data_IF_979902396546
#
_entry.id   IF_979902396546
#
_cell.length_a   1.000
_cell.length_b   1.000
_cell.length_c   1.000
_cell.angle_alpha   90.00
_cell.angle_beta   90.00
_cell.angle_gamma   90.00
#
_symmetry.space_group_name_H-M   'P 1'
#
loop_
_entity.id
_entity.type
_entity.pdbx_description
1 polymer ?
#
# COMPACT_ATOMS: atom_id res chain seq x y z
N UNK A 1 -12.70 14.02 -10.61
CA UNK A 1 -12.45 15.26 -11.19
C UNK A 1 -10.67 15.68 -11.33
N UNK A 2 -10.28 16.12 -11.90
CA UNK A 2 -8.80 16.77 -11.90
C UNK A 2 -8.94 18.40 -12.36
N UNK A 3 -8.04 18.64 -11.04
CA UNK A 3 -8.14 19.92 -10.86
C UNK A 3 -6.51 20.49 -10.58
N UNK A 4 -6.33 21.28 -11.83
CA UNK A 4 -4.98 22.22 -11.75
C UNK A 4 -5.16 23.32 -10.36
N UNK A 5 -4.33 23.09 -9.58
CA UNK A 5 -4.18 24.16 -8.86
C UNK A 5 -3.02 25.24 -8.76
N UNK A 6 -3.58 26.17 -8.95
CA UNK A 6 -2.85 27.47 -8.79
C UNK A 6 -1.64 27.96 -8.01
N UNK A 7 -0.64 27.94 -8.84
CA UNK A 7 0.60 28.27 -7.50
C UNK A 7 1.94 27.22 -7.39
N UNK A 8 1.72 26.43 -8.09
CA UNK A 8 3.21 25.39 -7.97
C UNK A 8 3.82 25.92 -9.33
N UNK A 9 5.36 26.19 -9.06
CA UNK A 9 5.85 26.23 -10.58
C UNK A 9 5.57 24.78 -11.47
N UNK A 10 5.45 23.72 -10.69
CA UNK A 10 5.17 22.45 -11.58
C UNK A 10 3.72 22.08 -11.50
N UNK A 11 3.04 22.45 -12.79
CA UNK A 11 1.72 21.65 -13.18
C UNK A 11 1.74 20.44 -12.51
N UNK A 12 1.11 20.25 -11.43
CA UNK A 12 1.14 18.80 -10.64
C UNK A 12 -0.45 18.27 -10.66
N UNK A 13 -1.34 16.81 -11.68
CA UNK A 13 -2.25 16.51 -11.56
C UNK A 13 -2.56 15.96 -10.07
N UNK A 14 -3.61 16.41 -9.49
CA UNK A 14 -4.01 15.66 -8.37
C UNK A 14 -5.56 15.56 -8.08
N UNK A 15 -5.11 13.93 -7.89
CA UNK A 15 -6.74 13.30 -8.03
C UNK A 15 -6.82 13.69 -6.54
N UNK A 16 -8.07 13.80 -6.38
CA UNK A 16 -8.96 14.54 -5.22
C UNK A 16 -10.14 13.08 -5.29
N UNK A 17 -10.03 12.28 -3.50
CA UNK A 17 -11.12 11.43 -3.31
C UNK A 17 -11.54 11.57 -1.86
N UNK A 18 -12.70 12.15 -1.60
CA UNK A 18 -13.20 12.73 -0.33
C UNK A 18 -12.40 13.90 -0.09
N UNK A 19 -11.65 13.71 0.87
CA UNK A 19 -10.63 14.10 1.63
C UNK A 19 -9.18 13.99 1.25
N UNK A 20 -8.89 13.03 0.84
CA UNK A 20 -7.57 12.24 0.18
C UNK A 20 -7.05 13.23 -0.98
N UNK A 21 -5.97 13.46 -1.09
CA UNK A 21 -4.99 13.73 -2.01
C UNK A 21 -4.23 13.28 -2.25
N UNK A 22 -3.91 12.60 -3.26
CA UNK A 22 -2.87 12.23 -4.14
C UNK A 22 -2.24 12.59 -5.45
N UNK A 23 -0.82 12.90 -5.56
CA UNK A 23 -0.32 13.17 -6.72
C UNK A 23 -0.56 12.57 -7.89
N UNK A 24 -0.61 12.17 -8.79
CA UNK A 24 -0.61 11.61 -10.45
C UNK A 24 0.75 11.41 -10.79
N UNK A 25 1.15 10.02 -10.64
CA UNK A 25 2.77 9.43 -10.75
C UNK A 25 3.11 9.89 -12.10
N UNK A 26 2.57 9.93 -13.23
CA UNK A 26 2.57 10.10 -14.88
C UNK A 26 3.49 8.67 -15.40
N UNK A 27 3.91 7.82 -14.36
CA UNK A 27 4.09 6.22 -14.68
C UNK A 27 3.72 6.17 -16.02
N UNK A 28 4.33 5.31 -16.79
CA UNK A 28 4.27 4.15 -18.03
C UNK A 28 3.40 2.86 -17.44
N UNK A 29 2.11 2.49 -17.68
CA UNK A 29 2.01 1.92 -17.08
C UNK A 29 1.62 0.47 -18.53
N UNK A 30 1.46 0.89 -19.37
CA UNK A 30 1.23 -0.01 -20.69
C UNK A 30 -0.70 -0.36 -20.48
N UNK A 31 -0.49 -1.18 -21.47
CA UNK A 31 -1.98 -1.45 -21.69
C UNK A 31 -2.44 -3.13 -20.84
N UNK A 32 -3.05 -2.82 -19.52
CA UNK A 32 -3.40 -3.33 -18.97
C UNK A 32 -4.76 -3.67 -18.69
N UNK A 33 -5.28 -5.04 -18.14
CA UNK A 33 -6.89 -5.16 -17.93
C UNK A 33 -7.20 -4.63 -17.05
N UNK A 34 -8.57 -4.01 -17.17
CA UNK A 34 -8.73 -3.37 -15.87
C UNK A 34 -9.78 -4.49 -14.50
N UNK A 35 -9.82 -3.99 -13.35
CA UNK A 35 -10.89 -4.23 -12.60
C UNK A 35 -12.29 -4.15 -13.18
N UNK A 36 -13.27 -4.83 -12.60
CA UNK A 36 -14.37 -4.45 -12.84
C UNK A 36 -14.68 -3.73 -11.85
N UNK A 37 -15.40 -2.32 -11.96
CA UNK A 37 -15.59 -1.31 -10.42
C UNK A 37 -16.83 -1.92 -10.06
N UNK A 38 -17.11 -2.22 -8.35
CA UNK A 38 -17.83 -2.81 -7.95
C UNK A 38 -18.39 -1.90 -7.02
N UNK A 39 -19.46 -1.70 -6.14
CA UNK A 39 -19.45 -0.70 -4.61
C UNK A 39 -18.26 -0.95 -3.34
N UNK A 40 -18.00 -1.92 -3.91
CA UNK A 40 -16.73 -2.93 -2.71
C UNK A 40 -15.61 -2.74 -2.90
N UNK A 41 -15.25 -2.54 -4.20
CA UNK A 41 -13.74 -2.24 -4.93
C UNK A 41 -14.13 -0.86 -4.59
N UNK A 42 -14.94 -0.05 -4.63
CA UNK A 42 -15.23 1.86 -4.49
C UNK A 42 -15.26 1.84 -2.53
N UNK A 43 -15.19 1.42 -1.91
CA UNK A 43 -15.07 1.03 -0.77
C UNK A 43 -13.63 0.70 -0.11
N UNK A 44 -12.82 0.12 -0.77
CA UNK A 44 -11.71 -0.33 -0.90
C UNK A 44 -10.63 1.01 -1.45
N UNK A 45 -11.21 1.20 -2.77
CA UNK A 45 -10.08 2.64 -2.78
C UNK A 45 -10.23 3.80 -2.09
N UNK A 46 -11.80 4.17 -1.52
CA UNK A 46 -11.90 4.79 -0.87
C UNK A 46 -11.20 5.24 0.73
N UNK A 47 -11.11 3.87 1.16
CA UNK A 47 -10.15 3.28 2.00
C UNK A 47 -8.68 3.53 2.07
N UNK A 48 -8.15 2.96 0.95
CA UNK A 48 -6.58 3.31 0.97
C UNK A 48 -6.34 4.41 0.29
N UNK A 49 -6.91 5.45 -0.26
CA UNK A 49 -6.57 6.81 -0.42
C UNK A 49 -6.80 7.87 0.92
N UNK A 50 -7.70 7.36 1.41
CA UNK A 50 -7.56 7.95 2.85
C UNK A 50 -6.80 7.40 4.01
N UNK A 51 -6.45 6.44 3.85
CA UNK A 51 -4.88 5.84 4.70
C UNK A 51 -4.01 6.39 4.09
N UNK A 52 -3.50 6.13 2.68
CA UNK A 52 -2.25 6.75 2.30
C UNK A 52 -2.26 8.69 2.63
N UNK A 53 -3.04 9.14 2.14
CA UNK A 53 -3.49 10.84 3.09
C UNK A 53 -2.74 10.89 4.50
N UNK A 54 -3.08 10.12 5.32
CA UNK A 54 -2.55 9.93 6.81
C UNK A 54 -1.47 9.30 6.98
N UNK A 55 -0.40 9.39 5.89
CA UNK A 55 0.65 8.01 6.05
C UNK A 55 0.25 6.76 6.76
N UNK A 56 -0.50 5.78 6.42
CA UNK A 56 -0.74 4.73 6.69
C UNK A 56 -1.16 3.81 5.61
N UNK A 57 -0.20 2.98 5.89
CA UNK A 57 -0.63 1.88 4.82
C UNK A 57 -2.36 1.28 4.97
N UNK A 58 -2.63 0.43 4.08
CA UNK A 58 -3.99 -0.61 4.05
C UNK A 58 -3.92 -1.88 4.20
N UNK A 59 -5.03 -2.37 4.84
CA UNK A 59 -5.06 -4.22 4.64
C UNK A 59 -6.07 -4.76 4.31
N UNK A 60 -6.34 -4.78 3.06
CA UNK A 60 -7.60 -5.61 2.08
C UNK A 60 -7.50 -7.00 3.01
N UNK A 61 -8.19 -7.78 3.88
CA UNK A 61 -8.62 -8.74 4.57
C UNK A 61 -9.67 -9.86 4.00
N UNK A 62 -9.64 -10.81 3.73
CA UNK A 62 -11.28 -11.08 3.19
C UNK A 62 -10.73 -12.56 2.74
N UNK A 63 -11.30 -13.47 2.51
CA UNK A 63 -11.03 -15.09 1.95
C UNK A 63 -10.89 -14.83 0.32
N UNK A 64 -9.76 -16.26 0.31
CA UNK A 64 -9.02 -15.99 -0.87
C UNK A 64 -10.12 -15.74 -2.49
N UNK A 65 -9.20 -15.21 -3.25
CA UNK A 65 -10.12 -14.60 -4.52
C UNK A 65 -11.02 -13.89 -4.79
N UNK A 66 -11.06 -13.05 -3.20
CA UNK A 66 -11.82 -11.23 -3.54
C UNK A 66 -11.32 -10.76 -4.12
N UNK A 67 -10.07 -10.61 -4.43
CA UNK A 67 -9.57 -9.75 -5.43
C UNK A 67 -8.63 -8.14 -4.80
N UNK A 68 -8.38 -8.73 -3.76
CA UNK A 68 -7.41 -7.99 -2.40
C UNK A 68 -6.47 -7.35 -3.23
N UNK A 69 -5.43 -8.09 -3.90
CA UNK A 69 -4.01 -7.45 -4.34
C UNK A 69 -4.09 -7.05 -5.92
N UNK A 70 -5.52 -7.36 -6.48
CA UNK A 70 -5.98 -6.65 -7.46
C UNK A 70 -6.85 -5.20 -7.58
N UNK A 71 -7.11 -4.93 -7.05
CA UNK A 71 -7.62 -4.05 -6.31
C UNK A 71 -6.81 -2.80 -5.88
N UNK A 72 -5.82 -3.51 -5.03
CA UNK A 72 -4.40 -2.41 -4.88
C UNK A 72 -3.85 -2.24 -6.11
N UNK A 73 -3.27 -3.10 -6.81
CA UNK A 73 -2.95 -2.91 -7.84
C UNK A 73 -3.66 -1.92 -8.88
N UNK A 74 -4.90 -2.07 -9.26
CA UNK A 74 -5.55 -1.46 -9.94
C UNK A 74 -5.62 0.44 -9.97
N UNK A 75 -6.25 0.47 -8.37
CA UNK A 75 -5.86 1.77 -8.08
C UNK A 75 -4.92 2.46 -8.17
N UNK A 76 -3.40 1.79 -8.10
CA UNK A 76 -1.99 2.60 -8.04
C UNK A 76 -1.76 3.06 -9.59
N UNK A 77 -2.66 1.50 -10.67
CA UNK A 77 -2.84 2.20 -12.35
C UNK A 77 -3.48 3.31 -12.68
N UNK A 78 -4.41 3.48 -11.90
CA UNK A 78 -5.19 4.24 -11.84
C UNK A 78 -4.85 5.76 -11.70
N UNK A 79 -3.78 6.13 -10.58
CA UNK A 79 -3.30 7.15 -10.01
C UNK A 79 -1.70 7.00 -11.11
N UNK A 80 -1.53 6.49 -11.92
CA UNK A 80 0.12 6.03 -12.35
C UNK A 80 1.25 5.62 -11.74
N UNK A 81 1.10 5.51 -10.76
CA UNK A 81 1.82 5.07 -9.59
C UNK A 81 2.44 3.84 -9.71
N UNK A 82 3.78 3.18 -9.68
CA UNK A 82 4.03 2.05 -9.94
C UNK A 82 4.33 1.31 -8.61
N UNK A 83 2.94 -0.49 -8.64
CA UNK A 83 3.15 -1.14 -7.51
C UNK A 83 3.51 -2.55 -7.82
N UNK A 84 4.50 -2.69 -6.79
CA UNK A 84 5.12 -3.51 -6.75
C UNK A 84 4.69 -4.86 -5.73
N UNK A 85 4.14 -5.81 -6.09
CA UNK A 85 3.66 -7.06 -5.69
C UNK A 85 4.81 -7.66 -5.03
N UNK A 86 5.16 -8.32 -3.58
CA UNK A 86 5.68 -9.21 -3.71
C UNK A 86 4.93 -10.59 -2.55
N UNK A 87 5.10 -11.57 -3.12
CA UNK A 87 4.48 -12.83 -2.16
C UNK A 87 5.21 -12.94 -0.57
N UNK A 88 4.51 -12.68 -0.03
CA UNK A 88 5.36 -13.33 1.43
C UNK A 88 5.06 -14.68 1.86
N UNK A 89 6.35 -15.23 2.12
CA UNK A 89 5.96 -16.57 3.14
C UNK A 89 7.03 -16.80 4.47
N UNK A 90 7.19 -17.94 4.70
CA UNK A 90 7.65 -18.08 5.53
C UNK A 90 9.43 -18.61 5.40
N UNK A 91 9.48 -18.27 4.75
CA UNK A 91 11.12 -18.04 4.23
C UNK A 91 11.64 -16.19 4.44
N UNK A 92 10.64 -15.28 3.96
CA UNK A 92 11.12 -13.70 4.20
C UNK A 92 12.29 -13.65 5.40
N UNK A 93 13.19 -13.19 5.06
CA UNK A 93 14.28 -12.92 5.98
C UNK A 93 13.98 -10.86 6.20
N UNK A 94 14.59 -10.48 7.23
CA UNK A 94 14.38 -8.78 8.08
C UNK A 94 15.39 -8.09 6.99
N UNK A 95 16.34 -9.09 6.71
CA UNK A 95 17.49 -8.12 5.51
C UNK A 95 16.65 -7.99 4.72
N UNK A 96 16.22 -9.11 3.88
CA UNK A 96 15.08 -8.71 2.49
C UNK A 96 14.71 -7.95 2.62
N UNK A 97 13.75 -7.75 3.47
CA UNK A 97 12.90 -7.09 3.64
C UNK A 97 13.29 -5.49 3.49
N UNK A 98 14.12 -5.19 4.61
CA UNK A 98 14.97 -3.89 4.56
C UNK A 98 15.65 -3.35 3.07
N UNK A 99 16.12 -4.25 2.53
CA UNK A 99 16.77 -3.80 0.99
C UNK A 99 15.19 -3.15 -0.11
N UNK A 100 14.05 -3.94 0.30
CA UNK A 100 13.00 -3.87 -0.04
C UNK A 100 12.52 -2.50 0.30
N UNK A 101 12.27 -2.39 1.17
CA UNK A 101 11.97 -0.89 1.76
C UNK A 101 12.78 0.41 1.29
N UNK A 102 14.13 0.06 1.61
CA UNK A 102 14.72 1.15 1.11
C UNK A 102 15.09 1.22 -0.06
N UNK A 103 15.01 0.38 -1.15
CA UNK A 103 14.37 0.86 -2.54
C UNK A 103 13.08 1.79 -3.31
N UNK A 104 11.78 0.67 -2.41
CA UNK A 104 10.82 1.57 -2.43
C UNK A 104 10.57 2.95 -2.14
N UNK A 105 11.02 2.98 -0.57
CA UNK A 105 10.88 4.71 -0.31
C UNK A 105 11.65 5.55 -1.21
N UNK A 106 13.23 5.16 -1.57
CA UNK A 106 13.70 6.12 -2.52
C UNK A 106 12.96 6.67 -3.87
N UNK A 107 12.34 5.04 -4.01
CA UNK A 107 11.53 5.57 -5.60
C UNK A 107 9.89 5.99 -5.32
N UNK A 108 9.51 6.09 -4.16
CA UNK A 108 8.02 6.60 -4.27
C UNK A 108 7.02 5.57 -4.88
N UNK A 109 7.58 4.71 -4.62
CA UNK A 109 6.55 3.24 -5.61
C UNK A 109 5.69 2.94 -3.91
N UNK A 110 4.59 2.25 -4.53
CA UNK A 110 3.59 0.87 -3.78
C UNK A 110 4.13 0.16 -3.93
N UNK A 111 4.02 -0.71 -2.85
CA UNK A 111 3.96 -2.13 -2.55
C UNK A 111 3.62 -2.73 -2.03
N UNK A 112 2.34 -3.87 -2.69
CA UNK A 112 1.73 -4.70 -1.95
C UNK A 112 2.15 -5.99 -1.43
N UNK A 113 2.56 -6.23 0.17
CA UNK A 113 2.39 -7.61 0.17
C UNK A 113 1.98 -8.49 0.84
N UNK A 114 1.80 -9.35 -0.64
CA UNK A 114 0.43 -10.06 -0.01
C UNK A 114 0.72 -11.66 0.58
N UNK A 115 -0.38 -12.12 1.11
CA UNK A 115 -0.57 -12.91 2.49
C UNK A 115 0.56 -12.73 3.58
N UNK A 116 0.62 -11.71 3.93
CA UNK A 116 1.57 -10.77 4.82
C UNK A 116 1.82 -11.40 6.13
N UNK A 117 0.77 -12.28 6.14
CA UNK A 117 0.04 -13.30 7.84
C UNK A 117 0.97 -14.63 7.84
N UNK A 118 1.42 -15.17 6.20
CA UNK A 118 2.39 -16.13 6.45
C UNK A 118 4.06 -15.83 7.21
N UNK A 119 4.38 -14.49 7.34
CA UNK A 119 5.49 -14.78 7.79
C UNK A 119 5.58 -14.69 9.19
N UNK A 120 6.93 -15.46 9.37
CA UNK A 120 6.86 -15.98 10.97
C UNK A 120 7.19 -14.66 12.21
N UNK A 121 6.28 -14.95 13.36
CA UNK A 121 5.89 -13.42 14.10
C UNK A 121 7.09 -12.34 14.49
N UNK A 122 8.01 -13.44 15.03
CA UNK A 122 9.59 -12.69 15.20
C UNK A 122 10.20 -12.04 13.64
N UNK A 123 10.27 -11.77 12.70
CA UNK A 123 9.90 -11.31 11.89
C UNK A 123 9.29 -10.50 11.50
N UNK A 124 7.90 -10.42 11.97
CA UNK A 124 6.90 -9.07 11.63
C UNK A 124 7.10 -7.86 12.63
N UNK A 125 7.56 -8.61 13.51
CA UNK A 125 8.41 -7.26 14.50
C UNK A 125 9.44 -6.64 14.19
N UNK A 126 10.17 -6.67 13.44
CA UNK A 126 11.48 -6.92 12.82
C UNK A 126 10.85 -5.27 11.77
N UNK A 127 9.80 -6.07 11.16
CA UNK A 127 9.18 -5.35 9.78
C UNK A 127 7.98 -4.19 10.43
N UNK A 128 7.67 -4.54 11.89
CA UNK A 128 7.01 -3.46 12.21
C UNK A 128 7.84 -1.98 12.64
N UNK A 129 8.80 -2.49 13.22
CA UNK A 129 9.82 -0.72 13.72
C UNK A 129 10.26 -0.44 12.24
N UNK A 130 10.57 -1.75 10.75
CA UNK A 130 10.92 -0.79 9.68
C UNK A 130 10.17 0.38 9.23
N UNK A 131 8.71 0.01 9.14
CA UNK A 131 7.67 0.73 8.36
C UNK A 131 7.35 1.73 9.53
N UNK A 132 7.84 1.74 11.00
CA UNK A 132 7.57 2.93 11.86
C UNK A 132 8.42 3.80 11.65
N UNK A 133 9.81 3.34 11.30
CA UNK A 133 11.01 4.25 11.10
C UNK A 133 10.79 5.23 9.83
N UNK A 134 10.21 4.16 8.51
CA UNK A 134 9.56 4.90 7.63
C UNK A 134 8.34 6.07 7.68
N UNK A 135 7.78 5.87 8.21
CA UNK A 135 6.43 6.81 8.05
C UNK A 135 5.95 7.97 9.42
N UNK A 136 6.97 7.47 10.07
CA UNK A 136 8.08 8.62 10.80
C UNK A 136 8.53 9.83 10.10
N UNK A 137 9.70 9.23 9.40
CA UNK A 137 10.46 10.08 7.80
C UNK A 137 9.06 10.69 7.21
N UNK A 138 8.19 10.17 6.55
CA UNK A 138 7.19 10.88 5.91
C UNK A 138 6.21 11.89 6.55
N UNK A 139 6.25 11.62 8.06
CA UNK A 139 4.88 12.24 8.52
C UNK A 139 5.84 14.06 8.83
N UNK A 140 7.15 13.68 8.99
CA UNK A 140 8.53 15.11 9.42
C UNK A 140 8.67 15.63 7.92
N UNK A 141 7.98 14.85 6.86
CA UNK A 141 8.02 15.59 5.12
C UNK A 141 9.56 15.97 5.24
N UNK A 142 10.34 15.16 5.67
CA UNK A 142 12.17 15.15 5.45
C UNK A 142 12.23 14.62 4.25
N UNK A 143 13.28 14.93 3.13
CA UNK A 143 13.87 14.30 1.96
C UNK A 143 14.53 13.43 2.13
N UNK A 144 15.09 13.13 3.70
CA UNK A 144 16.95 12.20 3.74
C UNK A 144 16.25 11.56 5.20
N UNK A 145 16.50 10.62 5.35
CA UNK A 145 16.38 10.32 7.13
C UNK A 145 17.33 8.97 7.38
N UNK A 146 17.38 8.71 8.17
CA UNK A 146 18.39 7.33 8.43
C UNK A 146 17.40 6.12 8.79
N UNK A 147 17.80 5.13 7.80
CA UNK A 147 17.18 3.90 7.93
C UNK A 147 17.84 2.75 8.17
N UNK A 148 17.70 2.14 9.54
CA UNK A 148 18.37 0.71 9.72
C UNK A 148 20.16 1.30 9.70
N UNK A 149 20.34 2.34 10.36
CA UNK A 149 21.80 3.18 10.16
C UNK A 149 22.83 3.37 8.77
N UNK A 150 21.63 3.69 7.59
CA UNK A 150 22.06 4.28 6.66
C UNK A 150 21.25 5.60 6.36
N UNK A 151 22.01 6.50 5.98
CA UNK A 151 21.14 7.42 5.29
C UNK A 151 20.49 7.22 4.20
N UNK A 152 19.18 6.95 3.93
CA UNK A 152 18.49 7.13 2.53
C UNK A 152 17.54 8.40 2.20
N UNK A 153 17.04 8.39 1.14
CA UNK A 153 16.55 9.58 0.22
C UNK A 153 14.84 8.79 0.47
N UNK A 154 13.53 9.68 0.62
CA UNK A 154 12.24 9.37 1.07
C UNK A 154 11.78 10.16 0.39
N UNK A 155 10.61 9.43 -0.77
CA UNK A 155 9.67 10.32 -1.51
C UNK A 155 8.24 10.39 -0.68
N UNK A 156 7.65 11.18 -0.82
CA UNK A 156 6.37 11.57 -0.09
C UNK A 156 5.08 10.39 -0.86
N UNK A 157 5.26 9.84 -1.85
CA UNK A 157 4.84 9.01 -2.78
C UNK A 157 4.45 7.59 -2.19
N UNK A 158 5.06 7.34 -1.22
CA UNK A 158 5.77 6.08 -0.81
C UNK A 158 4.52 5.20 -0.06
N UNK A 159 4.10 4.14 -0.34
CA UNK A 159 2.91 3.42 0.04
C UNK A 159 2.89 2.09 0.11
N UNK A 160 2.50 1.71 1.45
CA UNK A 160 3.04 0.15 1.87
C UNK A 160 1.50 -0.25 2.11
N UNK A 161 1.14 -1.46 1.67
CA UNK A 161 -0.43 -2.30 1.64
C UNK A 161 -0.12 -3.65 1.76
N UNK A 162 -0.57 -4.30 2.72
CA UNK A 162 -0.93 -5.53 3.19
C UNK A 162 -1.84 -6.10 2.70
N UNK A 163 -1.66 -7.28 2.30
CA UNK A 163 -3.02 -8.22 2.19
C UNK A 163 -3.26 -9.63 3.26
N UNK A 164 -4.43 -9.94 3.75
CA UNK A 164 -4.36 -11.38 4.29
C UNK A 164 -5.56 -12.06 4.52
N UNK A 165 -5.12 -13.32 4.76
CA UNK A 165 -6.20 -14.22 4.02
C UNK A 165 -6.39 -15.15 5.32
N UNK A 166 -7.63 -14.21 6.58
CA UNK A 166 -8.03 -14.32 7.76
C UNK A 166 -8.90 -15.87 7.32
N UNK A 167 -8.45 -16.58 9.03
CA UNK A 167 -9.67 -17.83 9.14
C UNK A 167 -8.54 -18.84 8.16
N UNK A 168 -7.23 -19.35 8.44
CA UNK A 168 -6.74 -20.69 7.94
C UNK A 168 -5.45 -20.84 8.81
N UNK A 169 -5.94 -21.91 8.81
CA UNK A 169 -4.87 -22.97 10.35
C UNK A 169 -2.73 -22.53 9.51
N UNK A 170 -2.22 -21.90 10.61
CA UNK A 170 -0.78 -22.01 10.63
C UNK A 170 -0.32 -20.54 9.99
N UNK A 171 -1.49 -19.54 10.36
CA UNK A 171 -1.34 -18.03 9.61
C UNK A 171 -1.21 -16.83 10.93
N UNK A 172 -0.32 -16.52 11.09
CA UNK A 172 0.33 -15.57 12.29
C UNK A 172 -1.13 -14.12 12.12
N UNK A 173 -1.43 -13.86 13.69
CA UNK A 173 -2.16 -12.55 13.77
C UNK A 173 -1.19 -11.54 13.76
N UNK A 174 -1.37 -11.04 13.54
CA UNK A 174 -0.45 -9.44 12.73
C UNK A 174 -0.75 -8.77 14.85
N UNK A 175 0.75 -8.44 15.26
CA UNK A 175 1.32 -7.87 16.24
C UNK A 175 0.57 -6.67 16.19
N UNK A 176 0.39 -6.43 17.31
CA UNK A 176 -0.58 -4.93 17.99
C UNK A 176 0.29 -3.66 17.22
N UNK A 177 1.68 -3.56 17.38
CA UNK A 177 2.39 -2.70 16.72
C UNK A 177 2.35 -2.57 14.95
N UNK A 178 2.02 -3.37 14.33
CA UNK A 178 1.41 -3.89 12.62
C UNK A 178 0.07 -3.00 13.10
N UNK A 179 -0.24 -4.03 13.27
CA UNK A 179 -2.11 -3.47 13.18
C UNK A 179 -2.21 -1.33 13.07
N UNK A 180 -1.36 -1.03 13.79
CA UNK A 180 -2.08 0.32 13.74
C UNK A 180 -1.19 1.17 12.67
N UNK A 181 -0.36 0.22 11.84
CA UNK A 181 0.65 1.29 11.10
C UNK A 181 -0.77 0.89 9.34
N UNK A 182 -1.83 -0.16 9.83
CA UNK A 182 -2.65 -0.30 8.13
C UNK A 182 -4.16 -0.03 8.81
N UNK A 183 -4.66 0.43 8.03
CA UNK A 183 -6.09 0.42 7.93
C UNK A 183 -6.91 -0.93 7.47
N UNK A 184 -7.19 -1.21 8.54
CA UNK A 184 -8.03 -2.54 7.62
C UNK A 184 -9.24 -2.59 6.88
N UNK A 185 -9.50 -2.97 5.58
CA UNK A 185 -10.64 -2.93 4.67
C UNK A 185 -11.19 -4.96 4.51
N UNK A 186 -12.30 -4.81 4.95
CA UNK A 186 -13.08 -6.12 4.74
C UNK A 186 -13.43 -6.08 3.10
N UNK A 187 -13.11 -7.09 2.77
CA UNK A 187 -13.07 -7.66 1.41
C UNK A 187 -14.12 -8.79 1.35
N UNK A 188 -15.25 -9.18 0.85
CA UNK A 188 -16.30 -9.60 0.43
C UNK A 188 -15.90 -10.40 -1.07
N UNK A 189 -16.71 -11.86 -0.61
CA UNK A 189 -16.95 -12.59 -2.04
C UNK A 189 -17.87 -11.70 -2.91
N UNK A 190 -17.77 -11.12 -4.21
CA UNK A 190 -18.77 -10.14 -5.08
C UNK A 190 -19.75 -10.97 -5.58
N UNK A 191 -20.80 -10.46 -5.40
CA UNK A 191 -22.11 -11.44 -5.90
C UNK A 191 -21.92 -10.91 -7.44
N UNK A 192 -21.94 -12.22 -8.27
CA UNK A 192 -22.23 -12.38 -9.33
C UNK A 192 -23.11 -11.61 -10.25
N UNK A 193 -24.20 -11.61 -9.71
CA UNK A 193 -25.57 -10.15 -10.24
C UNK A 193 -24.45 -8.84 -10.61
N UNK A 194 -23.24 -8.94 -9.65
CA UNK A 194 -22.78 -7.47 -10.40
C UNK A 194 -21.79 -7.25 -11.12
N UNK A 195 -21.40 -8.62 -11.31
CA UNK A 195 -20.35 -8.52 -12.54
C UNK A 195 -20.60 -9.14 -13.70
N UNK A 196 -21.62 -9.07 -13.71
CA UNK A 196 -22.19 -9.62 -14.97
C UNK A 196 -23.49 -8.76 -15.96
#
# INVERSE_FOLDING_TARGET
MYEDVEGLQDQQCVIRQIQAQLYYGYEYMGATTRLVITPLTDKCWITISGALHIKLGANPAGPAGTGKTESTKDLAKGIAVLCIVYNCSDQVDYQMMQRHFAGLAQQGCWTCLDEFNRILVEVLSVIAQQLQEIRKALLMGVEEFVFQGKGIKIRPEFGCHITMNPGYAGRTELPDNLQILFRPVAMMIPSYELIA
#
